data_IF_884651463229
#
_entry.id   IF_884651463229
#
_cell.length_a   1.000
_cell.length_b   1.000
_cell.length_c   1.000
_cell.angle_alpha   90.00
_cell.angle_beta   90.00
_cell.angle_gamma   90.00
#
_symmetry.space_group_name_H-M   'P 1'
#
loop_
_entity.id
_entity.type
_entity.pdbx_description
1 polymer ?
#
# COMPACT_ATOMS: atom_id res chain seq x y z
N UNK A 1 20.86 -30.96 17.26
CA UNK A 1 19.54 -30.69 16.18
C UNK A 1 18.16 -30.01 17.65
N UNK A 2 17.53 -29.40 16.65
CA UNK A 2 16.79 -28.46 17.47
C UNK A 2 15.69 -29.56 18.89
N UNK A 3 15.44 -29.28 19.91
CA UNK A 3 14.54 -30.12 20.25
C UNK A 3 13.11 -30.21 19.74
N UNK A 4 12.12 -31.06 20.20
CA UNK A 4 10.64 -30.74 20.33
C UNK A 4 9.89 -29.42 20.36
N UNK A 5 10.64 -28.98 21.67
CA UNK A 5 9.81 -27.82 22.31
C UNK A 5 10.33 -26.95 21.75
N UNK A 6 11.83 -26.86 21.24
CA UNK A 6 12.27 -24.96 20.12
C UNK A 6 11.22 -25.33 19.33
N UNK A 7 10.99 -26.71 18.27
CA UNK A 7 10.37 -26.51 17.18
C UNK A 7 8.78 -26.14 17.60
N UNK A 8 7.95 -26.54 18.54
CA UNK A 8 7.04 -26.15 18.82
C UNK A 8 6.92 -24.71 19.26
N UNK A 9 7.90 -24.00 20.16
CA UNK A 9 7.90 -22.86 20.44
C UNK A 9 8.18 -21.77 18.51
N UNK A 10 8.90 -22.53 18.43
CA UNK A 10 9.34 -21.43 16.79
C UNK A 10 8.20 -20.92 16.17
N UNK A 11 7.50 -22.38 16.04
CA UNK A 11 6.30 -22.50 15.31
C UNK A 11 4.93 -21.72 15.74
N UNK A 12 4.83 -21.58 16.85
CA UNK A 12 4.21 -20.83 17.49
C UNK A 12 4.66 -19.30 17.27
N UNK A 13 5.99 -18.97 17.72
CA UNK A 13 6.56 -17.34 17.15
C UNK A 13 6.54 -16.85 16.08
N UNK A 14 6.31 -17.97 14.98
CA UNK A 14 6.46 -17.56 13.43
C UNK A 14 5.02 -17.74 13.15
N UNK A 15 3.69 -18.36 13.67
CA UNK A 15 2.71 -17.97 13.19
C UNK A 15 1.87 -17.03 13.88
N UNK A 16 2.39 -16.36 15.59
CA UNK A 16 2.30 -15.00 16.25
C UNK A 16 2.39 -13.91 15.38
N UNK A 17 4.16 -14.12 14.21
CA UNK A 17 4.37 -12.37 13.80
C UNK A 17 3.70 -12.64 12.61
N UNK A 18 3.32 -14.01 11.78
CA UNK A 18 2.41 -13.80 10.30
C UNK A 18 0.97 -13.35 10.67
N UNK A 19 0.15 -13.77 11.96
CA UNK A 19 -0.95 -13.15 12.16
C UNK A 19 -1.15 -11.51 12.95
N UNK A 20 0.25 -11.18 13.18
CA UNK A 20 0.09 -9.59 13.09
C UNK A 20 0.26 -8.90 11.90
N UNK A 21 1.43 -9.70 10.82
CA UNK A 21 1.09 -8.90 9.32
C UNK A 21 0.02 -9.06 8.55
N UNK A 22 -0.98 -10.55 8.65
CA UNK A 22 -1.93 -10.29 8.21
C UNK A 22 -2.93 -9.29 8.24
N UNK A 23 -3.02 -9.28 10.14
CA UNK A 23 -3.62 -8.02 10.41
C UNK A 23 -3.74 -6.57 9.73
N UNK A 24 -2.24 -6.28 9.55
CA UNK A 24 -1.64 -4.50 8.53
C UNK A 24 -2.66 -5.01 6.94
N UNK A 25 -2.02 -6.36 6.68
CA UNK A 25 -2.37 -5.92 5.29
C UNK A 25 -3.81 -6.34 4.83
N UNK A 26 -4.57 -7.12 5.77
CA UNK A 26 -6.02 -7.00 5.83
C UNK A 26 -6.49 -5.49 6.33
N UNK A 27 -6.25 -5.05 6.88
CA UNK A 27 -6.50 -3.42 6.82
C UNK A 27 -6.16 -2.50 5.68
N UNK A 28 -4.87 -2.55 5.14
CA UNK A 28 -5.04 -2.21 4.19
C UNK A 28 -5.74 -2.21 3.00
N UNK A 29 -5.70 -3.31 2.85
CA UNK A 29 -7.32 -4.22 1.79
C UNK A 29 -8.46 -3.69 1.87
N UNK A 30 -9.17 -3.78 3.01
CA UNK A 30 -9.87 -2.68 3.73
C UNK A 30 -10.54 -1.58 3.49
N UNK A 31 -9.56 -0.80 3.42
CA UNK A 31 -9.44 0.65 2.90
C UNK A 31 -9.58 0.68 1.71
N UNK A 32 -9.18 0.13 0.75
CA UNK A 32 -8.68 0.12 -0.62
C UNK A 32 -7.70 0.04 -1.04
N UNK A 33 -6.59 0.38 -0.13
CA UNK A 33 -5.40 0.92 -0.35
C UNK A 33 -4.25 0.47 -0.61
N UNK A 34 -4.69 -0.83 -1.16
CA UNK A 34 -3.59 -2.34 -1.53
C UNK A 34 -3.46 -2.01 -3.39
N UNK A 35 -4.02 -1.23 -4.03
CA UNK A 35 -3.55 -0.50 -5.07
C UNK A 35 -3.72 0.43 -5.48
N UNK A 36 -3.28 1.14 -6.92
CA UNK A 36 -3.37 2.55 -7.23
C UNK A 36 -4.56 2.84 -7.17
N UNK A 37 -5.05 4.48 -6.76
CA UNK A 37 -6.09 4.66 -6.66
C UNK A 37 -6.03 5.97 -8.02
N UNK A 38 -6.91 5.90 -8.57
CA UNK A 38 -7.04 6.62 -9.87
C UNK A 38 -7.07 8.14 -9.08
N UNK A 39 -6.70 9.25 -10.23
CA UNK A 39 -6.70 10.56 -10.10
C UNK A 39 -7.12 11.24 -11.47
N UNK A 40 -8.12 10.81 -12.20
CA UNK A 40 -8.83 10.79 -13.05
C UNK A 40 -9.35 12.35 -13.15
N UNK A 41 -10.07 12.10 -12.29
CA UNK A 41 -10.87 13.48 -11.86
C UNK A 41 -10.50 14.48 -11.35
N UNK A 42 -9.26 14.50 -11.12
CA UNK A 42 -8.67 15.77 -10.28
C UNK A 42 -7.55 15.87 -11.41
N UNK A 43 -7.04 14.86 -12.15
CA UNK A 43 -6.10 15.30 -13.38
C UNK A 43 -7.11 16.08 -14.70
N UNK A 44 -8.29 15.57 -14.89
CA UNK A 44 -8.78 16.70 -15.79
C UNK A 44 -9.59 17.66 -15.00
N UNK A 45 -10.06 17.79 -13.72
CA UNK A 45 -10.49 19.50 -12.99
C UNK A 45 -8.90 20.50 -13.45
N UNK A 46 -7.99 19.83 -13.17
CA UNK A 46 -6.35 20.49 -13.00
C UNK A 46 -6.12 21.41 -14.93
N UNK A 47 -6.61 19.99 -15.56
CA UNK A 47 -6.20 20.75 -17.32
C UNK A 47 -7.24 21.28 -17.50
N UNK A 48 -8.59 21.28 -16.90
CA UNK A 48 -9.79 22.08 -17.72
C UNK A 48 -9.44 23.72 -17.05
N UNK A 49 -8.76 23.84 -15.68
CA UNK A 49 -8.50 25.27 -14.86
C UNK A 49 -7.41 25.58 -15.73
N UNK A 50 -5.95 24.38 -16.23
CA UNK A 50 -5.01 25.18 -16.86
C UNK A 50 -5.49 25.82 -18.55
N UNK A 51 -6.89 25.31 -19.01
CA UNK A 51 -6.84 25.33 -20.42
C UNK A 51 -7.60 27.15 -20.07
N UNK A 52 -8.33 27.37 -19.12
CA UNK A 52 -9.06 28.44 -18.32
C UNK A 52 -7.81 30.15 -18.63
N UNK A 53 -6.82 29.21 -17.80
CA UNK A 53 -5.68 29.90 -17.54
C UNK A 53 -5.40 30.63 -18.97
N UNK A 54 -5.17 29.84 -19.98
CA UNK A 54 -4.59 29.79 -21.24
C UNK A 54 -5.56 30.89 -22.32
N UNK A 55 -6.97 30.42 -21.63
CA UNK A 55 -8.12 31.59 -22.26
C UNK A 55 -7.59 32.80 -22.07
N UNK A 56 -7.26 33.12 -20.91
CA UNK A 56 -7.47 34.61 -19.79
C UNK A 56 -6.38 35.26 -20.38
N UNK A 57 -5.18 34.46 -20.34
CA UNK A 57 -3.68 35.32 -20.71
C UNK A 57 -3.64 35.27 -22.21
N UNK A 58 -4.30 35.07 -22.83
CA UNK A 58 -3.78 34.65 -24.43
C UNK A 58 -4.38 36.30 -25.26
N UNK A 59 -4.07 36.04 -26.36
CA UNK A 59 -3.78 37.73 -27.08
C UNK A 59 -5.15 38.20 -27.42
N UNK A 60 -6.48 37.43 -27.13
CA UNK A 60 -7.91 37.88 -27.13
C UNK A 60 -8.43 37.70 -25.51
N UNK A 61 -7.31 37.51 -24.55
CA UNK A 61 -7.50 37.88 -23.27
C UNK A 61 -8.64 39.30 -22.61
N UNK A 62 -9.58 38.56 -21.32
CA UNK A 62 -10.30 39.66 -21.25
C UNK A 62 -9.19 39.87 -19.23
N UNK A 63 -7.87 41.12 -19.97
CA UNK A 63 -7.06 41.12 -19.78
C UNK A 63 -7.41 42.04 -17.74
N UNK A 64 -8.97 42.29 -17.80
CA UNK A 64 -9.67 42.83 -16.48
C UNK A 64 -10.04 41.72 -15.64
N UNK A 65 -9.43 40.52 -15.72
CA UNK A 65 -9.84 39.01 -15.16
C UNK A 65 -8.45 38.87 -15.03
N UNK A 66 -7.65 39.48 -15.09
CA UNK A 66 -5.84 39.42 -14.90
C UNK A 66 -5.95 38.44 -12.84
N UNK A 67 -6.01 39.26 -12.15
CA UNK A 67 -6.09 39.09 -10.86
C UNK A 67 -7.19 37.73 -10.48
N UNK A 68 -7.65 37.11 -11.63
CA UNK A 68 -8.59 35.83 -10.97
C UNK A 68 -7.92 34.89 -11.81
N UNK A 69 -6.65 35.41 -13.36
CA UNK A 69 -6.13 34.14 -13.76
C UNK A 69 -4.79 33.77 -12.78
N UNK A 70 -3.98 35.07 -11.97
CA UNK A 70 -3.67 34.92 -10.88
C UNK A 70 -3.88 33.68 -9.47
N UNK A 71 -5.12 34.19 -8.98
CA UNK A 71 -5.43 33.00 -8.08
C UNK A 71 -5.54 31.83 -9.30
N UNK A 72 -6.45 31.52 -9.47
CA UNK A 72 -6.62 30.01 -10.31
C UNK A 72 -5.36 29.81 -10.57
N UNK A 73 -4.00 30.11 -11.17
CA UNK A 73 -2.98 29.54 -10.99
C UNK A 73 -2.25 28.73 -9.49
N UNK A 74 -2.36 29.89 -8.47
CA UNK A 74 -1.92 29.52 -7.12
C UNK A 74 -2.69 28.15 -6.94
N UNK A 75 -4.07 28.13 -7.21
CA UNK A 75 -5.10 27.28 -6.63
C UNK A 75 -4.68 26.06 -7.90
N UNK A 76 -3.63 25.80 -9.05
CA UNK A 76 -3.77 24.75 -9.63
C UNK A 76 -2.61 24.65 -8.98
N UNK A 77 -1.52 25.40 -8.84
CA UNK A 77 -0.50 25.05 -7.88
C UNK A 77 -0.61 24.13 -7.06
N UNK A 78 -1.43 24.50 -6.19
CA UNK A 78 -2.05 24.01 -4.73
C UNK A 78 -2.80 22.37 -4.66
N UNK A 79 -3.81 22.52 -6.38
CA UNK A 79 -4.19 21.22 -6.52
C UNK A 79 -3.29 20.24 -6.77
N UNK A 80 -2.40 20.49 -7.64
CA UNK A 80 -1.19 19.52 -7.84
C UNK A 80 -0.78 18.88 -6.93
N UNK A 81 -0.17 19.75 -6.02
CA UNK A 81 0.79 19.22 -4.55
C UNK A 81 -0.22 18.26 -3.88
N UNK A 82 -1.75 18.92 -3.57
CA UNK A 82 -2.36 17.60 -3.26
C UNK A 82 -2.86 16.64 -3.89
N UNK A 83 -2.98 16.71 -5.55
CA UNK A 83 -3.01 15.33 -5.84
C UNK A 83 -1.54 14.60 -6.00
N UNK A 84 -0.16 14.80 -5.85
CA UNK A 84 0.72 14.59 -5.82
C UNK A 84 1.13 13.59 -4.39
N UNK A 85 0.65 14.65 -3.32
CA UNK A 85 0.85 13.87 -1.63
C UNK A 85 -0.23 13.14 -1.69
N UNK A 86 -1.20 13.04 -2.39
CA UNK A 86 -2.80 11.62 -2.75
C UNK A 86 -1.88 10.36 -3.08
N UNK A 87 -1.21 10.51 -4.18
CA UNK A 87 -0.60 9.67 -5.07
C UNK A 87 0.50 8.48 -4.14
N UNK A 88 1.55 9.35 -3.49
CA UNK A 88 2.40 9.42 -3.15
C UNK A 88 1.94 8.81 -1.54
N UNK A 89 1.19 9.34 -1.34
CA UNK A 89 0.95 8.40 0.44
C UNK A 89 0.03 7.14 0.04
N UNK A 90 -0.66 6.72 -1.65
CA UNK A 90 -1.09 6.16 -1.83
C UNK A 90 -0.24 4.58 -1.76
N UNK A 91 0.85 5.41 -2.44
CA UNK A 91 2.01 3.67 -3.12
C UNK A 91 2.51 3.69 -2.28
N UNK A 92 2.91 4.29 -0.92
CA UNK A 92 3.53 3.97 0.29
C UNK A 92 3.03 3.18 0.58
N UNK A 93 1.57 2.99 0.94
CA UNK A 93 0.53 2.24 1.21
C UNK A 93 0.40 0.51 0.22
N UNK A 94 0.81 0.88 -0.71
CA UNK A 94 0.82 -0.35 -1.74
C UNK A 94 1.83 -0.97 -1.48
N UNK A 95 2.89 -0.15 -1.31
CA UNK A 95 4.73 -0.90 -1.36
C UNK A 95 4.25 -1.60 0.11
N UNK A 96 4.13 -0.83 1.45
CA UNK A 96 3.49 -1.84 2.71
C UNK A 96 2.81 -2.90 2.33
N UNK A 97 1.47 -3.11 1.51
CA UNK A 97 1.25 -4.03 0.93
C UNK A 97 1.94 -5.23 0.47
N UNK A 98 2.46 -5.05 -0.42
CA UNK A 98 3.55 -5.75 -1.07
C UNK A 98 4.85 -6.57 -0.56
N UNK A 99 5.13 -5.48 0.57
CA UNK A 99 5.62 -6.21 1.15
C UNK A 99 5.54 -6.87 2.43
N UNK A 100 4.08 -6.79 2.83
CA UNK A 100 3.50 -7.77 3.77
C UNK A 100 3.36 -8.87 3.12
N UNK A 101 2.57 -9.33 2.42
CA UNK A 101 2.77 -10.25 1.43
C UNK A 101 4.08 -11.12 1.27
N UNK A 102 5.30 -10.36 0.75
CA UNK A 102 6.22 -10.92 0.56
C UNK A 102 6.76 -11.79 2.02
N UNK A 103 6.71 -11.13 3.47
CA UNK A 103 6.96 -11.23 4.52
C UNK A 103 6.03 -12.42 5.25
N UNK A 104 4.89 -12.57 4.44
CA UNK A 104 3.87 -13.50 5.30
C UNK A 104 4.14 -14.83 4.65
N UNK A 105 4.89 -14.68 2.76
CA UNK A 105 4.57 -16.05 2.34
C UNK A 105 6.20 -17.02 2.87
N UNK A 106 7.66 -15.84 3.34
CA UNK A 106 8.62 -16.44 3.72
C UNK A 106 8.32 -16.70 5.28
N UNK A 107 7.54 -15.90 5.62
CA UNK A 107 6.81 -16.77 7.48
C UNK A 107 6.19 -18.58 6.97
N UNK A 108 5.58 -18.41 6.00
CA UNK A 108 4.88 -20.06 5.41
C UNK A 108 5.70 -20.75 5.25
N UNK A 109 6.27 -20.17 4.47
CA UNK A 109 7.70 -21.46 4.27
C UNK A 109 8.21 -22.00 5.68
N UNK A 110 8.77 -21.14 6.35
CA UNK A 110 9.47 -21.21 7.68
C UNK A 110 8.57 -22.02 8.71
N UNK A 111 7.13 -21.26 8.42
CA UNK A 111 6.66 -22.17 9.40
C UNK A 111 6.50 -23.98 9.49
N UNK A 112 6.34 -24.15 7.65
CA UNK A 112 6.06 -25.58 7.50
C UNK A 112 7.70 -26.34 6.88
N UNK A 113 8.96 -25.24 6.98
CA UNK A 113 10.17 -26.08 7.63
C UNK A 113 9.82 -26.49 9.26
N UNK A 114 9.88 -25.92 9.91
CA UNK A 114 9.81 -25.85 11.08
C UNK A 114 8.93 -26.80 11.22
N UNK A 115 7.90 -27.40 10.93
CA UNK A 115 6.82 -28.12 11.36
C UNK A 115 7.52 -29.60 10.82
N UNK A 116 7.96 -29.75 9.55
CA UNK A 116 9.39 -30.61 9.01
C UNK A 116 9.97 -31.05 9.83
N UNK A 117 10.46 -30.48 10.15
CA UNK A 117 11.73 -31.21 11.12
C UNK A 117 10.69 -31.49 12.74
N UNK A 118 10.16 -31.14 13.01
CA UNK A 118 9.72 -31.54 14.00
C UNK A 118 8.85 -32.74 13.90
N UNK A 119 8.27 -32.79 12.29
CA UNK A 119 7.68 -34.40 12.21
C UNK A 119 8.62 -35.37 11.80
N UNK A 120 9.89 -35.11 11.58
CA UNK A 120 10.90 -36.24 11.29
C UNK A 120 10.94 -37.06 12.47
N UNK A 121 10.80 -38.70 11.63
CA UNK A 121 10.27 -39.55 12.87
C UNK A 121 9.52 -40.33 13.36
N UNK A 122 8.41 -38.82 12.89
CA UNK A 122 7.30 -39.62 14.26
C UNK A 122 6.25 -40.09 12.87
N UNK A 123 5.92 -41.23 12.77
CA UNK A 123 4.76 -42.48 12.76
C UNK A 123 3.67 -41.98 13.05
N UNK A 124 3.45 -41.57 14.39
CA UNK A 124 2.07 -41.59 14.54
C UNK A 124 1.52 -40.25 14.08
N UNK A 125 0.26 -40.17 13.58
CA UNK A 125 -0.33 -38.78 12.60
C UNK A 125 -0.74 -37.79 13.84
N UNK A 126 -1.07 -38.24 15.44
CA UNK A 126 -1.58 -37.32 16.63
C UNK A 126 -0.25 -37.10 17.44
N UNK A 127 1.01 -37.01 17.08
CA UNK A 127 2.18 -36.96 17.27
C UNK A 127 2.69 -35.38 16.46
N UNK A 128 2.13 -35.51 15.00
CA UNK A 128 3.05 -34.30 14.08
C UNK A 128 1.98 -32.90 14.02
N UNK A 129 2.56 -31.86 13.62
CA UNK A 129 2.22 -31.04 12.88
C UNK A 129 1.51 -30.47 12.23
N UNK A 130 0.57 -29.92 11.86
CA UNK A 130 -0.23 -29.92 10.84
C UNK A 130 -0.22 -28.36 10.18
#
# INVERSE_FOLDING_TARGET
MASDEELKSRVENLSGEKRKYERVRNSIRSHSLSHMRSLDDMNNFIDYCEKIIGIVDGEEGYHYISNLSEHLKEDVKTMKKYRDYVRDANQSFVNLHNLLESKISSLDSQIDSAKSEYNEGKWNPFERMW
#
